data_IF_770800045880
#
_entry.id   IF_770800045880
#
_cell.length_a   1.000
_cell.length_b   1.000
_cell.length_c   1.000
_cell.angle_alpha   90.00
_cell.angle_beta   90.00
_cell.angle_gamma   90.00
#
_symmetry.space_group_name_H-M   'P 1'
#
loop_
_entity.id
_entity.type
_entity.pdbx_description
1 polymer ?
#
# COMPACT_ATOMS: atom_id res chain seq x y z
N UNK A 1 2.00 4.95 -10.26
CA UNK A 1 2.31 5.84 -8.70
C UNK A 1 2.81 7.13 -8.65
N UNK A 2 2.25 7.95 -8.71
CA UNK A 2 3.37 9.18 -8.75
C UNK A 2 4.10 9.35 -7.44
N UNK A 3 5.15 8.95 -7.93
CA UNK A 3 6.58 9.22 -6.58
C UNK A 3 6.48 11.11 -5.99
N UNK A 4 5.31 11.41 -4.42
CA UNK A 4 4.96 12.58 -4.21
C UNK A 4 6.39 12.98 -3.94
N UNK A 5 6.84 14.10 -4.16
CA UNK A 5 7.98 14.93 -3.74
C UNK A 5 7.53 15.72 -2.91
N UNK A 6 8.57 16.34 -1.90
CA UNK A 6 8.02 17.50 -0.78
C UNK A 6 9.14 18.37 -1.01
N UNK A 7 8.71 19.63 -0.76
CA UNK A 7 9.74 20.71 -1.12
C UNK A 7 9.65 20.97 0.19
N UNK A 8 11.58 21.47 0.36
CA UNK A 8 11.34 22.18 1.54
C UNK A 8 12.36 23.32 1.28
N UNK A 9 12.26 24.35 2.06
CA UNK A 9 12.74 26.03 1.49
C UNK A 9 14.13 26.32 2.73
N UNK A 10 14.99 27.05 1.71
CA UNK A 10 16.08 27.89 2.67
C UNK A 10 16.30 29.28 1.98
N UNK A 11 15.09 29.86 2.69
CA UNK A 11 15.20 31.19 1.69
C UNK A 11 14.75 31.37 0.21
N UNK A 12 15.69 31.78 -0.87
CA UNK A 12 14.98 31.68 -1.95
C UNK A 12 15.33 30.03 -2.53
N UNK A 13 15.81 29.08 -1.83
CA UNK A 13 16.73 28.00 -2.57
C UNK A 13 15.57 27.02 -1.98
N UNK A 14 14.67 26.09 -3.33
CA UNK A 14 14.26 25.27 -3.01
C UNK A 14 14.45 23.60 -3.39
N UNK A 15 14.28 22.73 -2.33
CA UNK A 15 15.08 21.51 -2.85
C UNK A 15 14.08 20.47 -2.07
N UNK A 16 13.85 19.30 -3.77
CA UNK A 16 12.81 18.61 -3.93
C UNK A 16 13.39 17.41 -3.33
N UNK A 17 12.64 17.08 -2.42
CA UNK A 17 13.10 15.27 -1.46
C UNK A 17 12.26 14.37 -1.71
N UNK A 18 12.75 13.23 -1.58
CA UNK A 18 11.56 12.15 -1.64
C UNK A 18 11.30 11.30 -0.03
N UNK A 19 9.97 11.65 0.11
CA UNK A 19 9.74 11.21 1.65
C UNK A 19 9.58 9.61 1.17
N UNK A 20 10.50 8.64 2.31
CA UNK A 20 10.70 7.21 2.70
C UNK A 20 9.47 6.99 3.23
N UNK A 21 10.08 7.18 4.92
CA UNK A 21 8.85 6.66 5.94
C UNK A 21 8.38 7.51 6.50
N UNK A 22 7.59 7.77 7.47
CA UNK A 22 7.44 8.37 8.94
C UNK A 22 6.93 7.39 10.11
N UNK A 23 7.85 7.74 10.98
CA UNK A 23 6.58 7.39 12.37
C UNK A 23 6.15 8.29 13.17
N UNK A 24 5.66 7.78 13.70
CA UNK A 24 4.71 8.45 14.86
C UNK A 24 4.81 7.62 16.34
N UNK A 25 4.98 8.81 17.34
CA UNK A 25 5.95 8.18 18.52
C UNK A 25 5.49 9.93 19.67
N UNK A 26 4.96 9.50 20.38
CA UNK A 26 4.96 10.46 21.52
C UNK A 26 4.51 11.57 21.46
N UNK A 27 3.70 11.77 20.28
CA UNK A 27 2.71 13.34 19.38
C UNK A 27 3.76 13.62 18.36
N UNK A 28 4.71 12.97 17.86
CA UNK A 28 5.63 13.74 17.04
C UNK A 28 5.29 12.83 15.78
N UNK A 29 5.59 13.73 14.74
CA UNK A 29 5.65 12.77 13.65
C UNK A 29 7.23 12.92 12.72
N UNK A 30 7.51 12.30 12.25
CA UNK A 30 9.13 12.36 11.97
C UNK A 30 8.91 11.37 10.58
N UNK A 31 9.19 12.59 9.12
CA UNK A 31 9.57 11.86 8.03
C UNK A 31 10.37 11.76 8.00
N UNK A 32 11.05 10.71 7.71
CA UNK A 32 12.72 10.68 7.12
C UNK A 32 12.75 10.81 5.27
N UNK A 33 13.05 11.55 4.64
CA UNK A 33 13.30 12.16 3.33
C UNK A 33 14.30 11.81 2.84
N UNK A 34 14.97 11.44 1.42
CA UNK A 34 15.81 11.47 0.70
C UNK A 34 16.20 12.21 -0.27
N UNK A 35 17.37 13.39 -0.60
CA UNK A 35 17.97 13.91 -1.66
C UNK A 35 19.10 13.14 -2.05
N UNK A 36 19.08 12.23 -3.30
CA UNK A 36 20.28 11.71 -3.61
C UNK A 36 21.24 10.83 -2.80
N UNK A 37 22.64 11.08 -2.22
CA UNK A 37 22.97 10.38 -1.24
C UNK A 37 22.53 11.27 0.88
N UNK A 38 21.70 12.11 0.85
CA UNK A 38 21.40 12.99 1.51
C UNK A 38 20.21 13.05 2.41
N UNK A 39 20.42 12.47 3.64
CA UNK A 39 19.11 12.46 4.66
C UNK A 39 18.39 13.68 5.26
N UNK A 40 17.03 13.36 5.32
CA UNK A 40 16.35 14.60 5.84
C UNK A 40 15.53 14.04 6.36
N UNK A 41 15.42 14.70 7.89
CA UNK A 41 14.10 14.57 9.00
C UNK A 41 13.24 15.87 8.63
N UNK A 42 12.03 15.33 8.84
CA UNK A 42 11.10 16.50 8.62
C UNK A 42 10.15 16.72 9.90
N UNK A 43 9.79 16.99 11.15
CA UNK A 43 9.27 16.73 12.28
C UNK A 43 8.46 17.85 12.14
N UNK A 44 6.75 17.29 13.02
CA UNK A 44 5.68 17.24 12.74
C UNK A 44 5.44 17.29 14.41
N UNK A 45 4.64 18.52 15.23
CA UNK A 45 4.73 17.97 16.58
C UNK A 45 3.11 18.28 16.71
N UNK A 46 1.92 17.41 16.98
CA UNK A 46 0.80 17.46 17.05
C UNK A 46 -0.16 17.76 15.22
N UNK A 47 0.73 17.26 14.56
CA UNK A 47 0.47 17.02 13.21
C UNK A 47 1.04 18.60 12.27
N UNK A 48 1.30 19.27 12.98
CA UNK A 48 1.62 20.58 12.56
C UNK A 48 3.36 20.80 12.72
N UNK A 49 3.70 21.35 11.27
CA UNK A 49 5.07 21.30 10.82
C UNK A 49 5.38 21.89 11.95
N UNK A 50 7.10 21.69 12.21
CA UNK A 50 7.97 22.03 13.16
C UNK A 50 9.69 22.65 12.75
N UNK A 51 10.12 21.38 12.34
CA UNK A 51 11.28 21.79 11.31
C UNK A 51 11.86 20.80 10.69
N UNK A 52 12.80 21.21 9.77
CA UNK A 52 13.55 19.50 8.81
C UNK A 52 15.21 20.46 8.84
N UNK A 53 15.51 18.94 9.00
CA UNK A 53 17.08 19.19 9.36
C UNK A 53 17.75 18.52 8.55
N UNK A 54 18.84 18.33 7.94
CA UNK A 54 19.70 17.60 6.93
C UNK A 54 20.80 17.14 7.90
N UNK A 55 20.14 15.33 7.97
CA UNK A 55 21.06 14.49 9.20
C UNK A 55 23.00 14.52 8.13
N UNK A 56 23.76 14.49 9.32
CA UNK A 56 24.64 13.70 9.26
C UNK A 56 25.09 12.61 9.35
N UNK A 57 24.78 12.79 10.78
CA UNK A 57 24.80 11.23 11.70
C UNK A 57 23.35 11.24 12.69
N UNK A 58 23.20 9.89 13.11
CA UNK A 58 22.05 9.86 13.88
C UNK A 58 22.57 9.16 15.07
N UNK A 59 22.03 9.85 16.66
CA UNK A 59 22.61 9.40 17.83
C UNK A 59 21.75 7.72 17.95
N UNK A 60 22.44 6.67 18.56
CA UNK A 60 21.56 5.52 18.69
C UNK A 60 20.51 5.64 19.88
N UNK A 61 21.05 6.01 20.80
CA UNK A 61 19.98 6.14 22.21
C UNK A 61 19.35 7.94 21.74
N UNK A 62 18.80 8.35 20.80
CA UNK A 62 18.13 9.67 20.52
C UNK A 62 16.74 9.49 20.65
N UNK A 63 15.94 10.34 20.82
CA UNK A 63 14.21 10.74 20.75
C UNK A 63 14.36 10.13 18.89
N UNK A 64 14.99 10.29 18.16
CA UNK A 64 15.17 10.18 16.86
C UNK A 64 15.07 8.34 16.56
N UNK A 65 15.99 8.38 17.09
CA UNK A 65 15.86 6.54 17.69
C UNK A 65 14.96 5.73 17.69
N UNK A 66 14.48 5.98 18.72
CA UNK A 66 13.76 5.65 19.64
C UNK A 66 12.18 5.75 19.14
N UNK A 67 12.21 7.24 18.70
CA UNK A 67 10.70 7.09 17.36
C UNK A 67 10.42 6.01 16.65
N UNK A 68 11.74 5.74 15.54
CA UNK A 68 11.51 4.75 15.38
C UNK A 68 11.84 3.13 14.91
N UNK A 69 12.00 2.54 16.06
CA UNK A 69 11.82 1.88 17.23
C UNK A 69 10.86 1.42 17.79
N UNK A 70 10.43 2.28 18.61
CA UNK A 70 9.13 1.94 19.55
C UNK A 70 7.73 2.51 18.74
N UNK A 71 8.06 3.61 17.55
CA UNK A 71 6.78 3.85 17.52
C UNK A 71 5.94 3.11 16.01
N UNK A 72 4.55 3.76 15.51
CA UNK A 72 4.52 3.19 14.77
C UNK A 72 5.21 3.38 13.66
N UNK A 73 5.66 2.76 12.48
CA UNK A 73 6.34 3.41 11.38
C UNK A 73 5.38 2.87 9.80
N UNK A 74 5.63 3.96 9.06
CA UNK A 74 4.71 3.47 7.64
C UNK A 74 5.48 4.14 6.50
N UNK A 75 5.94 3.14 5.79
CA UNK A 75 6.35 3.25 4.81
C UNK A 75 5.63 4.25 3.37
N UNK A 76 6.45 4.65 2.87
CA UNK A 76 5.59 5.20 0.99
C UNK A 76 5.36 3.79 0.32
N UNK A 77 4.19 4.05 -0.74
CA UNK A 77 3.48 5.28 -0.55
C UNK A 77 2.29 5.10 0.90
N UNK A 78 1.73 5.61 1.55
CA UNK A 78 1.01 5.79 2.64
C UNK A 78 0.31 6.72 3.09
N UNK A 79 -0.90 6.90 3.22
CA UNK A 79 -1.73 7.99 3.63
C UNK A 79 -1.41 9.07 4.80
N UNK A 80 -1.23 8.34 5.95
CA UNK A 80 -0.69 8.84 7.30
C UNK A 80 0.33 9.39 6.72
N UNK A 81 1.26 9.16 5.52
CA UNK A 81 2.35 10.05 5.35
C UNK A 81 2.10 11.30 4.88
N UNK A 82 1.32 11.10 3.55
CA UNK A 82 0.72 11.91 2.87
C UNK A 82 0.00 13.20 2.88
N UNK A 83 -0.72 13.17 4.23
CA UNK A 83 -1.93 13.86 4.48
C UNK A 83 -1.54 14.64 5.37
N UNK A 84 0.35 14.53 6.01
CA UNK A 84 1.03 15.68 6.41
C UNK A 84 1.98 16.74 5.90
N UNK A 85 1.80 16.40 4.99
CA UNK A 85 1.96 17.26 3.40
C UNK A 85 1.33 18.37 2.76
N UNK A 86 0.44 19.01 3.95
CA UNK A 86 -0.26 20.32 3.75
C UNK A 86 -0.03 21.04 4.03
N UNK A 87 1.71 21.59 4.09
CA UNK A 87 2.78 23.07 4.66
C UNK A 87 3.55 22.86 3.19
N UNK A 88 3.12 23.08 1.65
CA UNK A 88 4.11 23.48 0.74
C UNK A 88 4.76 24.62 0.89
N UNK A 89 5.98 25.33 0.66
CA UNK A 89 7.01 24.43 0.65
C UNK A 89 7.58 24.61 2.44
N UNK A 90 8.01 23.09 2.97
CA UNK A 90 8.64 23.56 4.12
C UNK A 90 9.91 23.93 4.49
N UNK A 91 10.10 25.19 5.38
CA UNK A 91 10.96 26.21 5.72
C UNK A 91 11.90 25.38 6.73
N UNK A 92 13.68 25.38 6.16
CA UNK A 92 14.56 25.26 6.79
C UNK A 92 15.09 26.07 8.03
N UNK A 93 14.72 26.58 9.31
CA UNK A 93 15.62 27.75 9.84
C UNK A 93 16.83 27.36 10.94
N UNK A 94 17.53 28.80 10.73
CA UNK A 94 18.62 28.60 11.81
C UNK A 94 17.50 28.03 13.16
N UNK A 95 18.69 27.94 14.24
CA UNK A 95 18.87 27.20 15.49
C UNK A 95 18.08 28.82 16.58
N UNK A 96 18.52 29.76 16.09
CA UNK A 96 17.64 31.23 16.90
C UNK A 96 16.43 31.43 15.98
N UNK A 97 16.46 31.50 14.77
CA UNK A 97 14.59 31.61 14.19
C UNK A 97 13.44 29.77 14.57
N UNK A 98 14.18 29.07 14.96
CA UNK A 98 13.62 28.17 15.41
C UNK A 98 13.36 28.32 16.65
N UNK A 99 13.84 28.67 17.86
CA UNK A 99 13.62 28.88 19.17
C UNK A 99 12.84 30.36 19.20
N UNK A 100 12.86 31.07 18.10
CA UNK A 100 11.51 32.21 17.89
C UNK A 100 10.46 31.74 17.90
N UNK A 101 10.18 30.50 16.71
CA UNK A 101 9.00 29.96 15.88
C UNK A 101 8.12 28.90 17.20
N UNK A 102 9.41 28.43 18.10
CA UNK A 102 8.69 27.71 19.00
C UNK A 102 8.32 28.71 20.14
N UNK A 103 8.88 29.73 20.50
CA UNK A 103 8.46 30.74 21.76
C UNK A 103 6.78 31.21 21.35
N UNK A 104 6.58 31.71 19.68
CA UNK A 104 5.44 31.92 19.12
C UNK A 104 3.94 31.24 19.61
N UNK A 105 4.52 30.10 19.05
CA UNK A 105 3.34 29.07 19.11
C UNK A 105 3.26 27.97 20.22
N UNK A 106 4.27 28.14 20.50
CA UNK A 106 4.27 26.53 21.91
C UNK A 106 4.59 26.92 23.20
N UNK A 107 4.01 26.43 23.77
CA UNK A 107 3.67 26.51 25.75
C UNK A 107 5.46 26.16 26.11
N UNK A 108 6.21 26.77 27.41
CA UNK A 108 7.21 26.47 27.68
C UNK A 108 7.75 25.32 28.11
N UNK A 109 6.32 24.18 27.95
CA UNK A 109 6.42 23.23 28.80
C UNK A 109 6.58 21.97 27.23
N UNK A 110 5.47 22.61 26.03
CA UNK A 110 5.81 22.04 24.91
C UNK A 110 7.51 22.40 24.21
N UNK A 111 8.09 23.47 24.46
CA UNK A 111 9.27 24.01 23.77
C UNK A 111 10.09 23.41 24.65
N UNK A 112 10.27 22.59 25.71
CA UNK A 112 11.24 22.21 26.58
C UNK A 112 11.16 20.85 25.76
N UNK A 113 10.40 20.24 25.71
CA UNK A 113 9.85 18.64 24.93
C UNK A 113 10.23 18.63 23.67
N UNK A 114 9.77 19.59 22.94
CA UNK A 114 10.60 19.74 21.19
C UNK A 114 12.13 19.71 21.02
N UNK A 115 12.21 20.72 22.00
CA UNK A 115 14.08 20.45 21.80
C UNK A 115 14.51 18.87 21.99
N UNK A 116 13.93 18.49 22.65
CA UNK A 116 14.40 16.99 22.80
C UNK A 116 14.64 15.77 21.69
N UNK A 117 13.64 16.47 20.66
CA UNK A 117 13.79 15.50 19.23
C UNK A 117 14.69 15.87 18.59
N UNK A 118 15.40 17.03 18.68
CA UNK A 118 16.82 17.73 18.03
C UNK A 118 17.83 16.72 18.80
N UNK A 119 18.20 16.18 19.44
CA UNK A 119 19.04 15.93 20.48
C UNK A 119 20.50 15.01 19.39
N UNK A 120 19.92 14.36 17.91
CA UNK A 120 20.61 13.68 17.61
C UNK A 120 21.62 14.99 16.65
N UNK A 121 20.72 16.33 16.36
CA UNK A 121 21.84 16.74 15.80
C UNK A 121 22.10 18.44 16.36
N UNK A 122 21.65 18.57 17.74
CA UNK A 122 22.20 19.85 19.01
C UNK A 122 22.94 19.31 20.08
N UNK A 123 24.15 19.61 20.44
CA UNK A 123 24.35 18.96 21.54
C UNK A 123 24.01 18.93 22.70
N UNK A 124 23.41 17.95 23.49
CA UNK A 124 22.85 17.64 24.62
C UNK A 124 23.03 18.76 25.77
N UNK A 125 24.22 19.47 26.25
CA UNK A 125 24.28 20.79 26.57
C UNK A 125 23.65 21.82 26.60
N UNK A 126 23.85 22.23 25.28
CA UNK A 126 23.06 23.56 24.65
C UNK A 126 21.65 23.03 24.81
N UNK A 127 20.77 22.13 24.32
CA UNK A 127 19.58 21.92 24.56
C UNK A 127 19.06 21.82 26.05
N UNK A 128 20.11 21.04 27.08
CA UNK A 128 19.77 21.27 28.41
C UNK A 128 19.76 22.72 28.89
N UNK A 129 21.02 23.69 28.25
CA UNK A 129 20.54 24.81 28.77
C UNK A 129 19.93 25.75 28.32
N UNK A 130 19.05 25.96 26.94
CA UNK A 130 17.66 26.12 26.77
C UNK A 130 16.39 25.86 27.63
N UNK A 131 16.43 24.25 28.08
CA UNK A 131 15.69 23.94 29.07
C UNK A 131 15.39 24.83 30.33
N UNK A 132 16.56 24.85 30.78
CA UNK A 132 16.86 25.69 32.05
C UNK A 132 16.56 26.85 31.87
N UNK A 133 16.48 27.52 30.94
CA UNK A 133 16.27 29.14 30.32
C UNK A 133 14.97 28.92 30.82
N UNK A 134 14.03 28.21 29.98
CA UNK A 134 12.40 27.89 30.18
C UNK A 134 12.09 28.17 31.64
N UNK A 135 12.61 26.92 32.49
CA UNK A 135 12.49 26.53 33.49
C UNK A 135 12.60 27.90 34.41
N UNK A 136 13.51 28.25 34.61
CA UNK A 136 13.98 29.66 35.49
C UNK A 136 13.07 30.76 34.68
N UNK A 137 12.73 31.16 33.76
CA UNK A 137 11.80 32.14 33.32
C UNK A 137 10.26 31.61 33.48
N UNK A 138 9.63 31.04 33.94
CA UNK A 138 8.12 30.31 34.43
C UNK A 138 8.72 30.42 36.02
N UNK A 139 9.38 29.89 36.91
CA UNK A 139 9.86 30.05 37.86
C UNK A 139 9.70 31.52 39.01
N UNK A 140 10.67 32.20 37.89
CA UNK A 140 10.23 33.49 38.26
C UNK A 140 8.98 34.42 37.74
N UNK A 141 8.12 34.02 37.51
CA UNK A 141 6.36 34.15 37.32
C UNK A 141 6.30 33.72 38.75
N UNK A 142 6.16 32.63 39.52
CA UNK A 142 6.04 32.22 40.61
C UNK A 142 5.08 31.24 40.19
N UNK A 143 4.53 30.63 38.76
CA UNK A 143 4.37 29.38 38.47
C UNK A 143 4.68 27.87 38.85
N UNK A 144 4.82 27.92 39.92
CA UNK A 144 5.56 26.55 40.56
C UNK A 144 4.92 25.18 39.95
N UNK A 145 3.70 24.73 39.46
CA UNK A 145 3.57 23.93 38.63
C UNK A 145 3.46 23.67 37.45
N UNK A 146 3.61 24.59 36.83
CA UNK A 146 4.48 24.84 35.55
C UNK A 146 6.10 24.74 35.13
N UNK A 147 6.43 25.11 36.22
CA UNK A 147 7.82 24.78 36.50
C UNK A 147 8.09 23.28 36.82
N UNK A 148 7.27 22.75 36.93
CA UNK A 148 7.77 21.22 37.50
C UNK A 148 7.05 20.77 36.45
N UNK A 149 6.38 20.62 35.59
CA UNK A 149 6.17 20.14 34.15
C UNK A 149 7.87 19.79 33.07
N UNK A 150 8.40 20.98 33.13
CA UNK A 150 9.32 21.22 32.71
C UNK A 150 10.54 20.00 33.59
N UNK A 151 10.11 20.29 35.12
CA UNK A 151 10.92 19.65 35.64
C UNK A 151 11.24 18.28 35.21
N UNK A 152 10.12 17.37 35.10
CA UNK A 152 9.18 16.28 34.11
C UNK A 152 9.86 15.84 32.93
N UNK A 153 10.50 16.74 32.10
CA UNK A 153 10.74 16.83 30.72
C UNK A 153 12.40 16.68 31.21
N UNK A 154 12.57 17.31 32.07
CA UNK A 154 14.18 17.08 32.14
C UNK A 154 14.33 15.87 32.51
N UNK A 155 13.80 15.22 33.57
CA UNK A 155 13.87 13.78 34.54
C UNK A 155 14.18 12.82 33.28
N UNK A 156 13.54 12.97 31.99
CA UNK A 156 13.28 12.17 30.84
C UNK A 156 14.19 12.46 30.20
N UNK A 157 14.85 13.61 29.77
CA UNK A 157 16.25 14.17 28.27
C UNK A 157 16.82 14.01 29.48
N UNK A 158 17.48 13.91 30.52
CA UNK A 158 18.89 14.26 31.36
C UNK A 158 18.68 13.82 32.91
N UNK A 159 18.28 12.12 33.11
CA UNK A 159 17.79 12.19 34.59
C UNK A 159 19.03 12.03 35.67
N UNK A 160 20.45 11.90 34.84
CA UNK A 160 21.63 12.03 35.53
C UNK A 160 22.57 13.27 35.74
N UNK A 161 22.04 14.02 35.21
CA UNK A 161 22.60 15.48 35.47
C UNK A 161 22.30 16.05 36.68
N UNK A 162 23.27 16.75 37.13
CA UNK A 162 23.12 16.79 38.93
C UNK A 162 21.77 17.88 39.24
N UNK A 163 21.72 19.11 38.20
CA UNK A 163 20.88 20.17 37.96
C UNK A 163 19.24 19.60 38.20
N UNK A 164 19.61 18.21 37.16
CA UNK A 164 17.92 17.62 37.38
C UNK A 164 17.53 16.40 38.40
N UNK A 165 18.71 16.28 39.26
CA UNK A 165 18.67 15.29 40.51
C UNK A 165 18.56 16.31 41.97
N UNK A 166 18.90 17.26 41.67
CA UNK A 166 18.72 18.14 42.87
C UNK A 166 17.71 19.20 42.88
N UNK A 167 16.76 19.11 41.12
CA UNK A 167 15.51 19.91 41.05
C UNK A 167 14.47 18.87 41.47
N UNK A 168 14.45 17.15 41.21
CA UNK A 168 13.61 16.54 41.20
C UNK A 168 13.51 16.02 43.10
N UNK A 169 14.07 16.69 43.73
CA UNK A 169 14.20 16.29 45.07
C UNK A 169 13.86 17.15 46.24
N UNK A 170 13.63 18.82 45.00
CA UNK A 170 13.62 20.12 46.15
C UNK A 170 11.93 19.73 46.74
N UNK A 171 12.18 20.16 48.10
CA UNK A 171 10.46 19.82 48.53
C UNK A 171 9.27 20.95 48.11
N UNK A 172 9.90 21.87 47.59
CA UNK A 172 8.88 22.31 46.68
C UNK A 172 8.45 22.20 45.86
N UNK A 173 8.61 21.28 45.49
CA UNK A 173 8.42 19.87 44.03
C UNK A 173 7.44 19.05 44.45
N UNK A 174 8.09 18.77 45.43
CA UNK A 174 7.22 17.24 45.60
C UNK A 174 5.63 17.14 46.07
N UNK A 175 5.36 18.24 46.77
CA UNK A 175 3.83 18.15 46.82
C UNK A 175 2.87 17.86 45.14
N UNK A 176 3.78 18.20 44.25
CA UNK A 176 3.06 18.03 42.87
C UNK A 176 2.88 16.36 42.27
N UNK A 177 3.87 16.16 42.78
CA UNK A 177 4.00 14.12 42.74
C UNK A 177 2.69 13.80 42.41
N UNK A 178 2.09 14.20 43.39
CA UNK A 178 0.50 13.09 43.67
C UNK A 178 -0.44 13.15 42.45
N UNK A 179 -0.09 14.63 41.57
CA UNK A 179 -0.95 14.73 40.53
C UNK A 179 -0.68 14.23 39.67
N UNK A 180 0.31 13.61 39.42
CA UNK A 180 1.47 12.08 38.41
C UNK A 180 0.79 10.70 38.61
N UNK A 181 -0.13 10.64 40.13
CA UNK A 181 -0.69 9.41 40.39
C UNK A 181 -2.23 9.22 39.70
N UNK A 182 -2.54 10.50 39.67
CA UNK A 182 -4.13 10.53 39.28
C UNK A 182 -4.23 9.51 37.79
N UNK A 183 -5.84 9.13 37.54
CA UNK A 183 -6.05 8.23 36.51
C UNK A 183 -5.82 9.18 35.13
N UNK A 184 -5.60 8.69 34.31
CA UNK A 184 -5.13 9.04 32.69
C UNK A 184 -5.59 10.34 32.18
N UNK A 185 -7.31 10.33 32.49
CA UNK A 185 -8.42 11.44 32.12
C UNK A 185 -7.88 12.82 33.15
N UNK A 186 -8.46 12.15 34.39
CA UNK A 186 -7.68 13.56 35.60
C UNK A 186 -6.29 14.31 34.70
N UNK A 187 -5.54 13.20 34.88
CA UNK A 187 -3.88 14.07 34.12
C UNK A 187 -3.84 14.34 33.35
N UNK A 188 -5.07 14.42 32.08
CA UNK A 188 -4.79 14.76 30.76
C UNK A 188 -5.14 16.26 31.53
N UNK A 189 -6.31 16.58 31.98
CA UNK A 189 -6.91 18.11 32.33
C UNK A 189 -5.37 18.83 33.21
N UNK A 190 -4.20 18.41 33.90
CA UNK A 190 -3.53 18.75 34.36
C UNK A 190 -2.24 18.93 34.11
N UNK A 191 -1.76 17.76 33.04
CA UNK A 191 -1.07 17.54 32.24
C UNK A 191 -1.10 17.14 30.71
N UNK A 192 -1.41 17.40 30.09
CA UNK A 192 -1.97 17.18 28.79
C UNK A 192 -0.57 16.05 28.22
N UNK A 193 0.68 16.82 28.54
CA UNK A 193 2.05 15.81 27.42
C UNK A 193 2.44 15.07 28.35
N UNK A 194 1.91 14.72 29.45
CA UNK A 194 2.49 13.34 30.84
C UNK A 194 1.37 12.41 30.62
N UNK A 195 -0.21 12.40 30.61
CA UNK A 195 -1.27 11.81 29.76
C UNK A 195 -1.14 11.40 28.37
N UNK A 196 -0.68 12.44 27.32
CA UNK A 196 -0.27 11.64 26.45
C UNK A 196 1.26 10.75 26.34
N UNK A 197 2.25 10.82 27.01
CA UNK A 197 3.15 9.81 27.00
C UNK A 197 2.25 9.00 27.77
N UNK A 198 1.57 8.57 28.70
CA UNK A 198 0.62 7.56 29.19
C UNK A 198 0.15 6.69 28.34
N UNK A 199 -0.98 7.43 27.64
CA UNK A 199 -1.63 7.03 26.65
C UNK A 199 -0.35 6.29 25.51
N UNK A 200 0.49 6.54 25.28
CA UNK A 200 1.26 5.79 23.89
C UNK A 200 2.39 4.54 24.84
N UNK A 201 2.71 5.01 26.05
CA UNK A 201 3.95 3.51 27.10
C UNK A 201 3.00 2.97 27.99
N UNK A 202 1.79 3.78 27.95
CA UNK A 202 1.15 2.12 28.39
C UNK A 202 -0.12 1.70 28.13
N UNK A 203 -0.14 1.84 27.04
CA UNK A 203 -1.24 1.72 25.58
C UNK A 203 -2.46 1.98 26.05
N UNK A 204 -3.18 3.00 26.49
CA UNK A 204 -4.15 3.15 27.56
C UNK A 204 -5.20 4.02 26.38
N UNK A 205 -6.23 2.59 26.24
CA UNK A 205 -7.38 2.77 25.03
C UNK A 205 -8.20 4.63 25.35
N UNK A 206 -8.79 4.77 26.53
CA UNK A 206 -9.37 5.39 27.50
C UNK A 206 -8.92 7.03 27.20
N UNK A 207 -7.61 7.21 26.82
CA UNK A 207 -7.06 8.24 26.08
C UNK A 207 -7.06 9.12 24.61
N UNK A 208 -7.18 7.49 24.23
CA UNK A 208 -7.18 7.64 22.42
C UNK A 208 -8.18 9.05 22.45
N UNK A 209 -9.67 8.66 22.91
CA UNK A 209 -10.62 9.45 22.32
C UNK A 209 -10.52 11.07 22.64
N UNK A 210 -9.37 11.44 23.86
CA UNK A 210 -8.98 12.89 23.97
C UNK A 210 -8.22 13.77 23.16
N UNK A 211 -7.46 12.41 22.15
CA UNK A 211 -6.78 13.08 20.60
C UNK A 211 -7.70 13.58 20.00
N UNK A 212 -8.97 13.27 20.17
CA UNK A 212 -10.01 14.04 19.34
C UNK A 212 -9.68 14.18 17.82
N UNK A 213 -10.92 15.18 17.37
CA UNK A 213 -10.91 15.62 15.91
C UNK A 213 -9.62 16.60 15.48
N UNK A 214 -9.30 16.67 16.56
CA UNK A 214 -8.27 18.30 16.38
C UNK A 214 -7.21 17.49 16.05
N UNK A 215 -6.43 16.22 16.47
CA UNK A 215 -5.27 15.13 15.65
C UNK A 215 -5.62 14.05 14.39
N UNK A 216 -6.41 14.31 13.71
CA UNK A 216 -6.51 12.88 13.10
C UNK A 216 -6.04 11.71 12.12
N UNK A 217 -4.90 12.04 12.25
CA UNK A 217 -3.76 11.11 11.54
C UNK A 217 -3.18 10.46 12.80
N UNK A 218 -3.02 11.77 13.87
CA UNK A 218 -2.22 10.47 15.30
C UNK A 218 -3.31 9.71 15.69
N UNK A 219 -4.58 10.25 15.44
CA UNK A 219 -5.35 9.37 16.35
C UNK A 219 -5.83 7.80 15.49
N UNK A 220 -5.82 8.40 14.29
CA UNK A 220 -5.69 6.75 13.07
C UNK A 220 -4.61 6.11 13.47
N UNK A 221 -3.46 6.60 13.42
CA UNK A 221 -2.01 6.08 13.75
C UNK A 221 -1.85 5.72 14.89
N UNK A 222 -2.39 5.81 16.12
CA UNK A 222 -2.52 5.28 17.31
C UNK A 222 -3.22 3.94 17.33
N UNK A 223 -4.56 4.16 16.92
CA UNK A 223 -5.39 3.23 17.06
C UNK A 223 -4.94 1.76 16.18
N UNK A 224 -4.16 2.27 15.28
CA UNK A 224 -3.79 1.16 14.00
C UNK A 224 -2.80 0.44 15.32
N UNK A 225 -1.90 1.03 16.26
CA UNK A 225 -0.82 0.46 16.81
C UNK A 225 -1.68 -0.23 17.53
N UNK A 226 -2.72 -0.02 18.34
CA UNK A 226 -3.44 -0.70 19.24
C UNK A 226 -3.65 -1.69 18.66
N UNK A 227 -4.34 -2.03 17.46
CA UNK A 227 -5.08 -2.85 16.60
C UNK A 227 -3.87 -4.32 16.53
N UNK A 228 -2.92 -3.77 16.03
CA UNK A 228 -1.39 -4.50 15.60
C UNK A 228 -1.12 -5.18 17.15
N UNK A 229 -1.27 -4.41 18.05
CA UNK A 229 -0.84 -5.32 19.35
C UNK A 229 -2.13 -5.79 20.18
N UNK A 230 -3.46 -6.23 19.38
CA UNK A 230 -4.64 -6.97 19.64
C UNK A 230 -5.50 -6.35 21.14
N UNK A 231 -5.00 -4.84 21.24
CA UNK A 231 -5.65 -3.97 22.36
C UNK A 231 -7.15 -3.67 21.64
N UNK A 232 -7.22 -3.47 20.29
CA UNK A 232 -8.68 -3.22 20.08
C UNK A 232 -9.22 -4.02 18.53
N UNK A 233 -10.35 -3.66 18.51
CA UNK A 233 -11.19 -4.41 17.26
C UNK A 233 -10.80 -3.62 15.62
N UNK A 234 -10.94 -4.68 14.61
CA UNK A 234 -10.71 -3.63 13.35
C UNK A 234 -11.82 -2.70 12.98
N UNK A 235 -12.93 -3.41 13.60
CA UNK A 235 -14.05 -2.06 13.60
C UNK A 235 -13.84 -0.41 14.01
N UNK A 236 -13.52 -0.75 15.57
CA UNK A 236 -12.82 0.19 15.96
C UNK A 236 -12.19 1.15 15.15
N UNK A 237 -10.95 0.51 14.77
CA UNK A 237 -10.10 1.13 14.34
C UNK A 237 -10.57 1.68 12.58
N UNK A 238 -11.63 1.19 12.03
CA UNK A 238 -11.65 1.10 10.82
C UNK A 238 -13.13 2.73 10.60
N UNK A 239 -13.54 3.18 11.85
CA UNK A 239 -14.40 4.07 12.21
C UNK A 239 -13.51 5.23 11.93
N UNK A 240 -12.15 5.50 12.51
CA UNK A 240 -11.34 6.47 13.05
C UNK A 240 -10.75 7.03 11.71
N UNK A 241 -11.06 6.00 10.58
CA UNK A 241 -10.59 6.44 8.95
C UNK A 241 -11.85 7.00 8.22
N UNK A 242 -12.50 5.65 8.14
CA UNK A 242 -13.78 5.57 7.50
C UNK A 242 -14.82 7.14 6.32
N UNK A 243 -14.49 8.13 7.40
CA UNK A 243 -14.66 9.63 6.58
C UNK A 243 -13.71 10.33 6.32
N UNK A 244 -12.48 10.29 6.84
CA UNK A 244 -11.27 11.04 7.01
C UNK A 244 -10.46 10.78 5.10
N UNK A 245 -10.20 9.53 4.98
CA UNK A 245 -9.57 9.14 3.58
C UNK A 245 -10.59 8.90 2.47
N UNK A 246 -9.91 8.74 1.50
CA UNK A 246 -10.45 8.65 0.13
C UNK A 246 -10.11 6.98 -0.60
N UNK A 247 -11.22 6.86 -1.37
CA UNK A 247 -11.56 4.98 -1.42
C UNK A 247 -9.56 4.54 -1.55
N UNK A 248 -9.23 5.53 -2.55
CA UNK A 248 -7.57 4.75 -2.96
C UNK A 248 -7.21 5.17 -1.52
N UNK A 249 -6.63 6.07 -1.14
CA UNK A 249 -6.47 5.78 0.51
C UNK A 249 -7.10 4.64 1.88
N UNK A 250 -8.12 4.67 1.17
CA UNK A 250 -8.87 3.50 2.50
C UNK A 250 -7.81 2.03 1.78
N UNK A 251 -7.88 2.13 0.72
CA UNK A 251 -7.30 0.63 0.08
C UNK A 251 -5.50 0.81 0.68
N UNK A 252 -5.14 1.72 0.84
CA UNK A 252 -3.48 1.42 1.35
C UNK A 252 -3.72 1.34 2.65
N UNK A 253 -4.90 1.94 3.65
CA UNK A 253 -4.98 1.65 4.85
C UNK A 253 -5.37 0.27 5.19
N UNK A 254 -6.08 -0.62 4.56
CA UNK A 254 -6.35 -2.07 4.37
C UNK A 254 -5.35 -3.04 4.38
N UNK A 255 -4.31 -2.44 3.39
CA UNK A 255 -3.48 -3.43 2.38
C UNK A 255 -2.35 -3.33 3.40
N UNK A 256 -1.82 -2.12 4.63
CA UNK A 256 -1.11 -1.71 5.58
C UNK A 256 -1.72 -3.36 6.93
N UNK A 257 -3.18 -3.14 6.92
CA UNK A 257 -3.56 -4.34 8.08
C UNK A 257 -3.77 -5.32 8.25
N UNK A 258 -3.91 -5.95 6.18
CA UNK A 258 -3.39 -7.28 6.03
C UNK A 258 -2.52 -7.78 6.47
N UNK A 259 -1.67 -7.03 6.38
CA UNK A 259 -0.32 -6.81 6.09
C UNK A 259 0.26 -7.40 7.81
N UNK A 260 -0.15 -6.57 8.82
CA UNK A 260 -0.09 -6.12 9.84
C UNK A 260 -0.78 -7.00 11.16
N UNK A 261 -1.53 -7.28 10.85
CA UNK A 261 -2.75 -8.43 11.04
C UNK A 261 -3.31 -9.34 10.17
N UNK A 262 -2.06 -10.45 9.40
CA UNK A 262 -3.01 -11.45 8.82
C UNK A 262 -4.08 -12.56 9.03
N UNK A 263 -4.13 -12.64 10.45
CA UNK A 263 -5.42 -12.97 11.10
C UNK A 263 -6.43 -13.00 10.67
N UNK A 264 -6.66 -11.49 10.49
CA UNK A 264 -8.15 -10.97 10.73
C UNK A 264 -9.01 -10.47 9.36
N UNK A 265 -9.69 -12.30 9.31
CA UNK A 265 -10.49 -12.46 8.26
C UNK A 265 -11.74 -10.84 7.93
N UNK A 266 -12.12 -10.34 8.42
CA UNK A 266 -12.81 -9.61 8.30
C UNK A 266 -12.02 -8.48 7.03
N UNK A 267 -10.88 -7.96 7.17
CA UNK A 267 -10.05 -7.57 6.32
C UNK A 267 -9.36 -7.77 4.98
N UNK A 268 -9.56 -9.66 5.54
CA UNK A 268 -9.49 -9.98 4.14
C UNK A 268 -10.75 -9.68 2.86
N UNK A 269 -11.66 -9.89 3.83
CA UNK A 269 -12.78 -9.78 2.87
C UNK A 269 -13.17 -8.58 2.31
N UNK A 270 -13.09 -7.84 3.13
CA UNK A 270 -13.37 -6.26 2.14
C UNK A 270 -11.94 -5.98 1.62
N UNK A 271 -11.29 -5.95 1.61
CA UNK A 271 -9.71 -6.31 0.53
C UNK A 271 -10.24 -7.09 -0.75
N UNK A 272 -10.63 -7.86 -0.46
CA UNK A 272 -10.81 -8.78 -1.26
C UNK A 272 -11.91 -8.23 -2.57
N UNK A 273 -13.32 -7.63 -1.77
CA UNK A 273 -14.32 -6.86 -2.04
C UNK A 273 -14.03 -5.74 -3.28
N UNK A 274 -13.04 -5.01 -2.62
CA UNK A 274 -12.19 -3.36 -3.19
C UNK A 274 -11.68 -4.17 -4.02
N UNK A 275 -10.96 -5.12 -4.10
CA UNK A 275 -9.77 -5.55 -5.23
C UNK A 275 -10.27 -5.89 -6.35
N UNK A 276 -12.04 -6.85 -6.67
CA UNK A 276 -12.90 -7.00 -7.36
C UNK A 276 -13.43 -5.52 -7.92
N UNK A 277 -13.86 -4.85 -7.08
CA UNK A 277 -14.45 -3.38 -7.43
C UNK A 277 -13.51 -2.81 -7.92
N UNK A 278 -12.22 -2.55 -8.53
CA UNK A 278 -11.23 -1.79 -8.94
C UNK A 278 -10.39 -2.75 -10.02
N UNK A 279 -11.09 -4.30 -10.45
CA UNK A 279 -11.16 -4.43 -11.45
C UNK A 279 -9.08 -5.44 -11.08
N UNK A 280 -8.98 -5.04 -9.59
CA UNK A 280 -7.25 -5.68 -9.37
C UNK A 280 -7.43 -7.04 -9.35
N UNK A 281 -7.47 -7.61 -10.26
CA UNK A 281 -7.81 -9.30 -10.32
C UNK A 281 -6.52 -10.34 -10.31
N UNK A 282 -5.17 -9.54 -10.26
CA UNK A 282 -4.03 -10.23 -9.44
C UNK A 282 -4.06 -10.43 -7.69
N UNK A 283 -4.41 -8.99 -7.31
CA UNK A 283 -4.25 -9.18 -5.93
C UNK A 283 -5.85 -9.43 -5.27
N UNK A 284 -6.83 -9.82 -6.08
CA UNK A 284 -8.02 -10.46 -6.00
C UNK A 284 -7.82 -11.97 -5.80
N UNK A 285 -6.94 -12.59 -6.63
CA UNK A 285 -6.55 -13.87 -6.80
C UNK A 285 -5.71 -14.26 -6.09
N UNK A 286 -4.94 -13.63 -5.51
CA UNK A 286 -3.74 -13.88 -4.31
C UNK A 286 -4.09 -14.06 -2.86
N UNK A 287 -5.04 -13.28 -2.24
CA UNK A 287 -6.31 -13.33 -1.68
C UNK A 287 -7.15 -14.62 -1.78
N UNK A 288 -7.23 -15.07 -2.59
CA UNK A 288 -8.25 -16.40 -2.73
C UNK A 288 -7.35 -17.61 -2.90
N UNK A 289 -5.96 -17.41 -2.40
CA UNK A 289 -5.37 -18.72 -2.23
C UNK A 289 -6.16 -19.07 -0.39
N UNK A 290 -6.28 -18.38 0.33
CA UNK A 290 -7.11 -18.58 1.62
C UNK A 290 -8.21 -19.41 1.73
N UNK A 291 -8.13 -20.83 1.69
CA UNK A 291 -9.26 -21.47 2.07
C UNK A 291 -11.11 -21.12 2.36
N UNK A 292 -10.44 -19.89 2.88
CA UNK A 292 -11.61 -19.06 3.76
C UNK A 292 -11.95 -17.98 3.23
N UNK A 293 -11.53 -17.73 2.26
CA UNK A 293 -11.87 -16.34 1.12
C UNK A 293 -12.71 -16.88 0.09
N UNK A 294 -13.72 -16.33 -0.34
CA UNK A 294 -15.01 -16.46 -0.79
C UNK A 294 -15.82 -15.49 -1.54
N UNK A 295 -16.09 -15.33 -2.82
CA UNK A 295 -16.68 -14.62 -3.57
C UNK A 295 -18.30 -14.20 -3.76
N UNK A 296 -18.79 -12.86 -3.27
CA UNK A 296 -19.91 -12.94 -3.16
C UNK A 296 -20.48 -13.42 -4.26
N UNK A 297 -22.22 -13.00 -4.39
CA UNK A 297 -22.71 -13.52 -5.67
C UNK A 297 -22.43 -12.10 -6.68
N UNK A 298 -22.34 -11.54 -6.53
CA UNK A 298 -22.35 -10.28 -7.02
C UNK A 298 -21.03 -9.78 -7.69
N UNK A 299 -19.56 -10.10 -6.53
CA UNK A 299 -18.53 -9.90 -6.90
C UNK A 299 -18.04 -11.35 -7.96
N UNK A 300 -19.06 -12.23 -7.64
CA UNK A 300 -18.39 -13.92 -8.75
C UNK A 300 -18.98 -13.16 -9.98
N UNK A 301 -20.33 -12.31 -10.36
CA UNK A 301 -21.00 -11.62 -11.54
C UNK A 301 -19.70 -10.69 -12.15
N UNK A 302 -19.43 -9.96 -11.48
CA UNK A 302 -18.21 -8.97 -11.63
C UNK A 302 -17.08 -9.54 -12.31
N UNK A 303 -16.29 -10.54 -11.64
CA UNK A 303 -15.16 -11.46 -12.32
C UNK A 303 -15.51 -11.81 -13.71
N UNK A 304 -16.54 -12.35 -13.38
CA UNK A 304 -17.39 -13.02 -15.04
C UNK A 304 -17.15 -12.75 -16.02
N UNK A 305 -17.60 -11.61 -15.64
CA UNK A 305 -18.08 -10.52 -17.09
C UNK A 305 -16.84 -9.75 -17.55
N UNK A 306 -15.90 -9.57 -16.28
CA UNK A 306 -14.58 -9.13 -16.58
C UNK A 306 -13.64 -10.17 -17.63
N UNK A 307 -13.58 -11.19 -17.32
CA UNK A 307 -13.00 -12.55 -17.57
C UNK A 307 -13.36 -12.82 -19.12
N UNK A 308 -15.12 -12.93 -19.33
CA UNK A 308 -15.11 -12.93 -20.72
C UNK A 308 -15.35 -11.86 -21.57
N UNK A 309 -15.43 -10.37 -21.21
CA UNK A 309 -15.45 -9.43 -22.00
C UNK A 309 -13.82 -8.89 -22.26
N UNK A 310 -13.21 -9.32 -21.63
CA UNK A 310 -11.90 -8.27 -21.88
C UNK A 310 -10.88 -9.40 -21.83
N UNK A 311 -10.74 -9.47 -23.01
CA UNK A 311 -9.19 -10.71 -23.60
C UNK A 311 -7.75 -9.95 -22.82
N UNK A 312 -6.92 -11.59 -22.40
CA UNK A 312 -5.70 -11.15 -21.94
C UNK A 312 -5.40 -10.78 -20.78
N UNK A 313 -6.81 -10.15 -19.56
CA UNK A 313 -6.39 -9.38 -18.29
C UNK A 313 -6.56 -10.53 -17.51
N UNK A 314 -6.36 -11.32 -17.34
CA UNK A 314 -5.71 -12.67 -16.30
C UNK A 314 -5.20 -13.63 -17.62
N UNK A 315 -3.53 -14.01 -17.39
CA UNK A 315 -2.74 -14.87 -18.55
C UNK A 315 -2.09 -16.06 -17.58
N UNK A 316 -2.02 -15.92 -16.53
CA UNK A 316 -2.01 -16.88 -15.80
C UNK A 316 -3.03 -18.18 -15.40
N UNK A 317 -2.42 -19.55 -15.48
CA UNK A 317 -2.98 -20.57 -15.62
C UNK A 317 -3.17 -20.89 -14.00
N UNK A 318 -2.38 -20.77 -12.93
CA UNK A 318 -2.78 -20.95 -11.60
C UNK A 318 -3.57 -19.93 -11.23
N UNK A 319 -3.93 -18.15 -11.46
CA UNK A 319 -5.17 -17.32 -11.31
C UNK A 319 -6.25 -18.14 -11.60
N UNK A 320 -6.41 -18.47 -13.38
CA UNK A 320 -7.47 -18.20 -13.97
C UNK A 320 -7.84 -19.94 -13.28
N UNK A 321 -7.95 -20.66 -12.87
CA UNK A 321 -7.34 -22.17 -12.12
C UNK A 321 -8.65 -21.71 -10.83
N UNK A 322 -8.06 -20.97 -10.13
CA UNK A 322 -8.88 -19.86 -9.10
C UNK A 322 -10.43 -19.33 -9.70
N UNK A 323 -10.28 -18.83 -10.10
CA UNK A 323 -11.67 -17.84 -10.33
C UNK A 323 -12.41 -18.87 -11.48
N UNK A 324 -11.79 -20.53 -12.13
CA UNK A 324 -12.92 -21.15 -12.44
C UNK A 324 -13.55 -21.86 -11.35
N UNK A 325 -12.44 -22.47 -10.69
CA UNK A 325 -13.32 -23.02 -9.35
C UNK A 325 -14.42 -22.53 -8.40
N UNK A 326 -13.63 -20.94 -8.31
CA UNK A 326 -15.16 -20.27 -7.73
C UNK A 326 -16.03 -19.97 -8.09
N UNK A 327 -16.32 -19.65 -9.30
CA UNK A 327 -17.43 -19.26 -10.25
C UNK A 327 -18.26 -20.55 -10.20
N UNK A 328 -17.68 -21.33 -11.18
CA UNK A 328 -18.38 -22.45 -11.52
C UNK A 328 -18.83 -23.64 -9.76
N UNK A 329 -18.36 -23.40 -8.89
CA UNK A 329 -18.99 -24.01 -8.07
C UNK A 329 -20.44 -23.60 -7.50
N UNK A 330 -21.00 -22.16 -7.88
CA UNK A 330 -21.95 -21.75 -8.26
C UNK A 330 -23.01 -22.19 -9.30
N UNK A 331 -21.86 -21.66 -10.22
CA UNK A 331 -23.12 -21.25 -11.82
C UNK A 331 -22.14 -21.48 -12.48
N UNK A 332 -22.62 -22.92 -13.61
CA UNK A 332 -22.01 -23.61 -14.30
C UNK A 332 -22.38 -22.67 -15.85
N UNK A 333 -24.04 -22.20 -15.87
CA UNK A 333 -24.72 -21.55 -17.28
C UNK A 333 -23.48 -21.18 -18.46
N UNK A 334 -22.60 -20.83 -18.33
CA UNK A 334 -21.25 -20.02 -18.74
C UNK A 334 -20.05 -20.87 -18.91
N UNK A 335 -20.45 -22.12 -18.25
CA UNK A 335 -18.94 -22.92 -18.19
C UNK A 335 -18.19 -22.96 -19.21
N UNK A 336 -18.82 -23.12 -20.77
CA UNK A 336 -17.70 -23.25 -21.63
C UNK A 336 -17.70 -22.23 -22.11
N UNK A 337 -18.22 -20.80 -22.32
CA UNK A 337 -17.67 -19.42 -22.38
C UNK A 337 -16.22 -19.43 -21.62
N UNK A 338 -16.44 -19.61 -20.16
CA UNK A 338 -14.76 -19.42 -19.06
C UNK A 338 -14.11 -20.42 -20.04
N UNK A 339 -14.56 -21.58 -19.85
CA UNK A 339 -13.12 -22.70 -20.52
C UNK A 339 -12.71 -22.30 -21.71
N UNK A 340 -13.24 -21.32 -22.31
CA UNK A 340 -13.08 -20.93 -23.75
C UNK A 340 -12.03 -19.53 -24.00
N UNK A 341 -12.61 -18.94 -23.07
CA UNK A 341 -11.97 -17.69 -22.30
C UNK A 341 -10.48 -18.18 -21.72
N UNK A 342 -10.39 -19.11 -20.58
CA UNK A 342 -9.53 -19.44 -20.22
C UNK A 342 -8.24 -19.86 -21.10
N UNK A 343 -8.62 -20.73 -22.04
CA UNK A 343 -7.35 -21.66 -22.83
C UNK A 343 -7.32 -20.22 -23.83
N UNK A 344 -8.37 -19.44 -24.89
CA UNK A 344 -7.73 -18.28 -25.23
C UNK A 344 -6.76 -17.36 -24.76
N UNK A 345 -6.79 -16.72 -23.17
CA UNK A 345 -6.53 -16.07 -22.58
C UNK A 345 -4.63 -16.53 -21.81
N UNK A 346 -4.37 -17.93 -21.77
CA UNK A 346 -3.62 -18.22 -21.63
C UNK A 346 -2.38 -19.07 -22.27
N UNK A 347 -3.14 -19.27 -23.34
CA UNK A 347 -2.35 -19.98 -24.59
C UNK A 347 -1.10 -19.24 -25.13
N UNK A 348 -1.17 -18.04 -25.56
CA UNK A 348 0.17 -17.18 -25.51
C UNK A 348 1.35 -17.80 -24.56
N UNK A 349 1.05 -17.83 -22.95
CA UNK A 349 2.08 -17.94 -22.07
C UNK A 349 2.19 -18.95 -21.58
N UNK A 350 1.17 -20.22 -21.67
CA UNK A 350 1.52 -21.11 -21.04
C UNK A 350 1.63 -22.77 -21.95
N UNK A 351 2.36 -23.68 -21.36
CA UNK A 351 1.71 -24.89 -22.12
C UNK A 351 0.95 -25.26 -22.42
N UNK A 352 0.74 -26.10 -23.90
CA UNK A 352 -0.42 -26.90 -23.90
C UNK A 352 -0.79 -28.01 -22.67
N UNK A 353 0.15 -28.52 -22.33
CA UNK A 353 -0.21 -29.62 -21.52
C UNK A 353 -0.06 -28.91 -20.04
N UNK A 354 -0.30 -27.95 -19.69
CA UNK A 354 -0.34 -27.47 -18.48
C UNK A 354 -2.38 -26.79 -18.61
N UNK A 355 -2.37 -25.99 -19.13
CA UNK A 355 -3.70 -25.68 -19.85
C UNK A 355 -4.71 -27.00 -20.19
N UNK A 356 -3.96 -28.03 -20.55
CA UNK A 356 -4.55 -29.17 -20.63
C UNK A 356 -5.12 -30.06 -18.97
N UNK A 357 -3.85 -30.06 -18.42
CA UNK A 357 -4.49 -30.43 -16.85
C UNK A 357 -5.07 -29.80 -15.94
N UNK A 358 -5.11 -28.67 -16.15
CA UNK A 358 -6.42 -27.31 -15.55
C UNK A 358 -7.56 -27.85 -16.25
N UNK A 359 -7.83 -28.29 -17.51
CA UNK A 359 -9.04 -28.83 -17.90
C UNK A 359 -9.36 -29.89 -17.24
N UNK A 360 -8.59 -30.69 -17.04
CA UNK A 360 -9.06 -32.16 -16.40
C UNK A 360 -9.70 -31.83 -15.35
N UNK A 361 -9.95 -31.14 -14.13
CA UNK A 361 -10.72 -30.19 -13.13
C UNK A 361 -11.93 -30.02 -13.59
N UNK A 362 -12.42 -29.64 -14.93
CA UNK A 362 -13.52 -28.96 -15.19
C UNK A 362 -14.60 -29.93 -16.36
N UNK A 363 -13.71 -31.04 -16.47
CA UNK A 363 -14.30 -32.16 -17.42
C UNK A 363 -15.72 -32.67 -17.07
N UNK A 364 -16.68 -32.48 -18.28
CA UNK A 364 -18.03 -32.84 -18.44
C UNK A 364 -18.66 -31.98 -18.94
N UNK A 365 -20.07 -32.51 -19.46
CA UNK A 365 -21.46 -31.70 -20.42
C UNK A 365 -20.97 -32.23 -21.40
N UNK A 366 -21.60 -30.58 -22.42
CA UNK A 366 -21.09 -29.55 -23.69
C UNK A 366 -19.67 -29.20 -23.79
N UNK A 367 -19.06 -29.49 -22.88
CA UNK A 367 -17.51 -28.98 -22.62
C UNK A 367 -16.42 -29.55 -22.94
N UNK A 368 -16.93 -30.84 -23.05
CA UNK A 368 -16.17 -32.08 -23.61
C UNK A 368 -15.20 -31.61 -24.88
N UNK A 369 -15.96 -30.97 -25.68
CA UNK A 369 -15.56 -30.24 -27.14
C UNK A 369 -14.45 -29.31 -26.80
N UNK A 370 -14.11 -28.73 -25.16
CA UNK A 370 -12.63 -27.42 -25.29
C UNK A 370 -11.89 -28.42 -25.10
N UNK A 371 -11.61 -29.38 -24.16
CA UNK A 371 -10.84 -30.32 -23.12
C UNK A 371 -10.41 -30.95 -24.45
N UNK A 372 -10.80 -31.84 -25.50
CA UNK A 372 -10.71 -32.72 -26.76
C UNK A 372 -10.05 -31.81 -27.56
N UNK A 373 -10.33 -30.74 -28.09
CA UNK A 373 -9.91 -29.88 -28.99
C UNK A 373 -7.83 -29.23 -27.96
N UNK A 374 -8.07 -29.32 -27.14
CA UNK A 374 -6.78 -28.74 -26.63
C UNK A 374 -5.54 -30.19 -26.57
N UNK A 375 -6.73 -31.27 -25.81
CA UNK A 375 -5.93 -32.28 -26.53
C UNK A 375 -4.93 -32.49 -28.00
N UNK A 376 -5.69 -32.04 -28.63
CA UNK A 376 -5.73 -32.53 -30.51
C UNK A 376 -4.44 -31.24 -30.80
N UNK A 377 -4.74 -30.45 -30.38
CA UNK A 377 -3.43 -29.45 -30.50
C UNK A 377 -2.47 -29.66 -29.64
N UNK A 378 -2.50 -30.06 -28.71
CA UNK A 378 -0.69 -30.86 -27.90
C UNK A 378 -0.03 -32.24 -28.94
N UNK A 379 -1.38 -33.15 -29.16
CA UNK A 379 -0.93 -34.23 -30.27
C UNK A 379 -0.01 -33.44 -31.58
N UNK A 380 -0.81 -32.21 -32.18
CA UNK A 380 -0.50 -32.06 -33.85
C UNK A 380 0.60 -31.51 -34.10
N UNK A 381 1.10 -30.49 -32.02
CA UNK A 381 2.09 -29.73 -32.31
C UNK A 381 3.21 -30.05 -33.33
N UNK A 382 3.79 -31.19 -33.29
CA UNK A 382 4.31 -31.97 -34.65
C UNK A 382 4.42 -32.63 -35.43
N UNK A 383 3.14 -32.95 -35.60
CA UNK A 383 2.33 -33.22 -36.88
C UNK A 383 2.15 -32.75 -37.88
N UNK A 384 2.74 -32.44 -39.03
CA UNK A 384 2.66 -32.13 -40.20
C UNK A 384 1.44 -32.30 -41.06
N UNK A 385 0.77 -33.17 -40.96
CA UNK A 385 -0.42 -34.11 -41.70
C UNK A 385 -1.55 -32.85 -41.05
N UNK A 386 -1.35 -32.52 -39.95
CA UNK A 386 -2.46 -31.84 -39.04
C UNK A 386 -2.23 -30.59 -38.99
N UNK A 387 -1.98 -29.99 -40.17
CA UNK A 387 -1.22 -28.23 -39.74
C UNK A 387 -2.53 -27.67 -40.16
N UNK A 388 -3.29 -28.33 -40.96
CA UNK A 388 -4.44 -26.88 -41.23
C UNK A 388 -5.92 -27.14 -39.81
N UNK A 389 -6.01 -28.28 -39.53
CA UNK A 389 -6.79 -28.36 -38.37
C UNK A 389 -6.23 -27.61 -36.92
N UNK A 390 -4.40 -27.60 -37.23
CA UNK A 390 -4.73 -27.06 -35.67
C UNK A 390 -4.10 -25.52 -35.99
N UNK A 391 -4.16 -25.27 -37.07
CA UNK A 391 -4.45 -24.03 -37.56
C UNK A 391 -5.67 -23.43 -37.36
N UNK A 392 -6.46 -24.02 -37.59
CA UNK A 392 -8.22 -23.48 -36.96
C UNK A 392 -8.52 -23.88 -35.85
N UNK A 393 -7.85 -24.23 -34.79
CA UNK A 393 -8.30 -24.49 -33.52
C UNK A 393 -6.92 -23.58 -33.15
N UNK A 394 -6.04 -22.66 -33.07
CA UNK A 394 -5.35 -21.90 -32.66
C UNK A 394 -5.82 -20.09 -33.13
N UNK A 395 -6.86 -20.24 -34.65
CA UNK A 395 -7.80 -18.95 -34.88
C UNK A 395 -9.03 -18.77 -34.07
N UNK A 396 -9.71 -20.21 -33.31
CA UNK A 396 -10.37 -20.22 -32.45
C UNK A 396 -10.36 -19.76 -31.34
N UNK A 397 -9.17 -20.31 -30.78
CA UNK A 397 -8.37 -19.83 -29.65
C UNK A 397 -8.17 -17.99 -29.79
N UNK A 398 -8.41 -17.26 -30.49
CA UNK A 398 -8.03 -15.94 -30.58
C UNK A 398 -6.52 -15.90 -30.79
N UNK A 399 -5.82 -17.31 -31.49
CA UNK A 399 -4.03 -17.00 -31.81
C UNK A 399 -4.15 -16.91 -33.52
N UNK A 400 -4.14 -15.84 -33.85
CA UNK A 400 -4.27 -15.41 -35.36
C UNK A 400 -2.86 -15.86 -35.88
N UNK A 401 -2.09 -15.37 -35.54
CA UNK A 401 -0.90 -15.34 -35.92
C UNK A 401 0.25 -16.87 -36.02
N UNK A 402 -0.17 -17.85 -34.71
CA UNK A 402 0.14 -19.18 -35.03
C UNK A 402 -0.64 -19.82 -35.66
N UNK A 403 -2.35 -19.74 -35.98
CA UNK A 403 -2.90 -20.02 -36.66
C UNK A 403 -2.52 -19.48 -38.02
N UNK A 404 -1.61 -18.48 -38.78
CA UNK A 404 -1.61 -18.02 -40.14
C UNK A 404 -0.13 -19.28 -40.37
N UNK A 405 0.90 -18.87 -38.92
CA UNK A 405 1.79 -19.83 -39.44
C UNK A 405 1.90 -21.47 -39.60
N UNK A 406 0.63 -22.08 -39.26
CA UNK A 406 0.00 -23.69 -39.56
C UNK A 406 -0.57 -23.89 -40.71
N UNK A 407 -1.24 -22.33 -41.32
CA UNK A 407 -2.19 -22.59 -42.77
C UNK A 407 -0.80 -21.98 -43.53
N UNK A 408 0.30 -21.56 -43.28
CA UNK A 408 1.09 -21.61 -44.33
C UNK A 408 2.11 -22.74 -44.58
N UNK A 409 2.33 -23.28 -43.05
CA UNK A 409 3.08 -24.71 -43.37
C UNK A 409 2.35 -25.77 -44.44
N UNK A 410 0.78 -25.72 -43.85
CA UNK A 410 0.09 -26.68 -44.32
C UNK A 410 -0.21 -26.27 -46.20
N UNK A 411 -0.22 -24.80 -46.46
CA UNK A 411 0.08 -24.81 -48.02
C UNK A 411 1.29 -25.17 -48.68
N UNK A 412 2.21 -24.87 -47.79
CA UNK A 412 3.75 -25.78 -48.28
C UNK A 412 3.35 -26.98 -48.55
N UNK A 413 2.74 -27.90 -47.24
CA UNK A 413 3.00 -29.30 -47.57
C UNK A 413 1.67 -29.57 -48.48
N UNK A 414 0.66 -28.91 -48.64
CA UNK A 414 -0.02 -29.47 -49.76
C UNK A 414 -0.54 -28.57 -50.60
N UNK A 415 0.28 -28.23 -51.37
CA UNK A 415 0.08 -27.04 -52.49
C UNK A 415 -1.38 -26.71 -53.26
N UNK A 416 -1.64 -28.12 -53.62
CA UNK A 416 -2.74 -28.06 -54.41
C UNK A 416 -4.43 -27.41 -53.12
N UNK A 417 -4.30 -27.88 -51.68
CA UNK A 417 -5.20 -28.00 -51.14
C UNK A 417 -5.62 -26.30 -51.47
N UNK A 418 -6.73 -26.05 -51.24
CA UNK A 418 -7.40 -24.55 -51.68
C UNK A 418 -7.86 -24.17 -49.77
N UNK A 419 -8.03 -24.69 -49.03
CA UNK A 419 -8.37 -24.27 -47.36
C UNK A 419 -7.01 -23.36 -46.95
N UNK A 420 -6.29 -23.84 -46.58
CA UNK A 420 -5.29 -23.11 -46.00
C UNK A 420 -5.07 -21.68 -46.58
N UNK A 421 -4.85 -21.63 -47.80
CA UNK A 421 -4.90 -20.06 -48.90
C UNK A 421 -6.76 -19.51 -48.81
N UNK A 422 -7.41 -19.72 -48.38
CA UNK A 422 -8.54 -19.60 -47.74
C UNK A 422 -8.92 -18.81 -46.06
N UNK A 423 -8.09 -19.76 -45.21
CA UNK A 423 -7.98 -19.42 -43.92
C UNK A 423 -7.04 -18.68 -43.92
N UNK A 424 -5.96 -18.03 -44.78
CA UNK A 424 -5.23 -16.85 -44.65
C UNK A 424 -5.70 -15.77 -45.05
N UNK A 425 -6.34 -15.66 -46.05
CA UNK A 425 -7.08 -14.84 -46.42
C UNK A 425 -8.42 -14.44 -45.29
N UNK A 426 -8.66 -14.97 -44.73
CA UNK A 426 -9.94 -15.08 -43.32
C UNK A 426 -9.21 -14.21 -42.74
N UNK A 427 -7.82 -14.86 -41.91
CA UNK A 427 -7.49 -13.94 -40.29
C UNK A 427 -6.69 -12.98 -40.95
N UNK A 428 -6.08 -12.64 -42.30
CA UNK A 428 -5.70 -11.41 -42.75
C UNK A 428 -6.72 -10.50 -42.85
N UNK A 429 -7.92 -10.66 -43.09
CA UNK A 429 -8.96 -10.18 -43.24
C UNK A 429 -9.32 -9.46 -41.76
N UNK A 430 -9.39 -10.46 -40.86
CA UNK A 430 -10.14 -10.03 -39.17
C UNK A 430 -8.80 -9.30 -38.98
N UNK A 431 -7.52 -9.51 -38.79
CA UNK A 431 -6.70 -8.90 -38.02
C UNK A 431 -6.57 -7.06 -39.04
N UNK A 432 -7.04 -7.32 -39.85
CA UNK A 432 -7.46 -5.60 -40.98
C UNK A 432 -6.08 -5.25 -41.91
N UNK A 433 -5.60 -6.47 -42.06
CA UNK A 433 -4.41 -6.71 -43.38
C UNK A 433 -5.40 -6.61 -44.98
N UNK A 434 -6.12 -5.63 -45.10
CA UNK A 434 -6.84 -5.73 -46.12
C UNK A 434 -6.22 -6.33 -47.65
N UNK A 435 -4.68 -4.93 -48.23
CA UNK A 435 -4.22 -6.07 -49.26
C UNK A 435 -3.69 -7.47 -49.38
N UNK A 436 -2.71 -7.85 -48.14
CA UNK A 436 -2.88 -9.29 -47.87
C UNK A 436 -4.15 -10.20 -47.86
N UNK A 437 -5.25 -9.86 -46.93
CA UNK A 437 -6.34 -10.84 -47.26
C UNK A 437 -6.88 -10.42 -48.81
N UNK A 438 -6.94 -9.61 -49.83
CA UNK A 438 -7.01 -9.43 -51.08
C UNK A 438 -6.21 -10.14 -51.84
N UNK A 439 -4.98 -10.56 -51.61
CA UNK A 439 -4.24 -11.20 -52.03
C UNK A 439 -4.00 -12.62 -52.43
N UNK A 440 -4.51 -13.49 -51.23
CA UNK A 440 -4.38 -14.53 -50.72
C UNK A 440 -6.25 -15.19 -50.79
N UNK A 441 -7.07 -13.83 -51.45
CA UNK A 441 -8.51 -14.56 -52.30
C UNK A 441 -8.03 -14.36 -53.51
N UNK A 442 -7.19 -13.57 -54.23
CA UNK A 442 -7.32 -13.71 -55.47
C UNK A 442 -6.60 -15.11 -55.67
N UNK A 443 -5.76 -15.36 -55.07
CA UNK A 443 -4.77 -16.60 -54.99
C UNK A 443 -6.06 -17.80 -55.36
N UNK A 444 -6.67 -17.96 -54.45
CA UNK A 444 -7.96 -18.90 -53.89
C UNK A 444 -8.68 -18.94 -55.06
N UNK A 445 -9.00 -18.19 -55.63
CA UNK A 445 -9.64 -17.96 -57.24
C UNK A 445 -8.79 -18.53 -58.30
N UNK A 446 -7.49 -17.95 -58.44
CA UNK A 446 -6.69 -19.00 -59.35
C UNK A 446 -6.65 -20.25 -59.11
N UNK A 447 -6.26 -20.85 -58.14
CA UNK A 447 -6.43 -22.43 -57.35
C UNK A 447 -7.67 -23.16 -58.26
N UNK A 448 -8.87 -22.67 -57.91
CA UNK A 448 -10.17 -23.37 -57.82
C UNK A 448 -10.32 -23.35 -59.38
N UNK A 449 -9.90 -22.17 -60.46
CA UNK A 449 -9.88 -22.94 -61.68
C UNK A 449 -8.64 -23.75 -62.23
N UNK A 450 -7.81 -24.02 -61.49
CA UNK A 450 -6.84 -25.00 -61.97
C UNK A 450 -7.19 -26.26 -61.67
N UNK A 451 -7.78 -26.57 -60.19
CA UNK A 451 -8.72 -27.63 -60.43
C UNK A 451 -9.77 -28.00 -60.70
N UNK A 452 -10.32 -27.86 -61.93
CA UNK A 452 -11.15 -28.08 -62.91
C UNK A 452 -10.65 -28.64 -64.11
#
# INVERSE_FOLDING_TARGET
MSEQTWVLSQGKEKRTVQPERVAYYERVQIVEARLKKRMYYIFFYKETYVTAIQATKIKIHSFLARAFREGLVCSTPHPLLERLNKNKPFPTSTYSSFLQQLADNYTHQEQAYILTFLESFIPKKKLLQQMKTLFYEIRRQGKMFQAYKIIRVLMDFAPNHRFVKELSHDLNFQSFEEVYELPGVDLWDKDPLQAEKRLFHERDPELLPLLGSTQPLEYTGFSLLLLIEGTTTYEDYKETWKTLFREEERTLLLEHVNRAVPSEQKVKQELLSVYVAQKRLHEASELLKDNDMILTEEERQSVKNVLLTTPFFVTDVPMWERYLDEILAEDTAEKGQLLHAFVRDTLPYADLSEIRTTLTGFRGGEDIDIYDKVQRMEEWQEDLDHMEELGVLYYEFGQPEKALECFQYASEMMPESIQPVQWMAKVYKDLGYEEESQTYRNLTKQMQKTSL
#
